data_IF_280031676570
#
_entry.id   IF_280031676570
#
_cell.length_a   1.000
_cell.length_b   1.000
_cell.length_c   1.000
_cell.angle_alpha   90.00
_cell.angle_beta   90.00
_cell.angle_gamma   90.00
#
_symmetry.space_group_name_H-M   'P 1'
#
loop_
_entity.id
_entity.type
_entity.pdbx_description
1 polymer ?
#
# COMPACT_ATOMS: atom_id res chain seq x y z
N UNK A 1 22.14 -15.01 8.13
CA UNK A 1 20.85 -14.80 8.71
C UNK A 1 20.60 -13.75 7.31
N UNK A 2 21.54 -13.43 6.47
CA UNK A 2 20.48 -12.85 5.28
C UNK A 2 19.82 -13.01 4.32
N UNK A 3 19.08 -14.22 4.87
CA UNK A 3 18.04 -14.88 4.03
C UNK A 3 16.96 -15.11 4.19
N UNK A 4 16.45 -14.44 5.25
CA UNK A 4 15.06 -13.95 6.36
C UNK A 4 14.51 -13.06 5.90
N UNK A 5 14.86 -11.63 5.27
CA UNK A 5 14.74 -10.44 5.10
C UNK A 5 14.27 -10.21 3.61
N UNK A 6 14.77 -11.05 2.95
CA UNK A 6 14.32 -11.41 1.26
C UNK A 6 13.24 -12.10 1.29
N UNK A 7 12.49 -12.85 2.04
CA UNK A 7 11.75 -14.51 1.57
C UNK A 7 10.56 -14.07 1.34
N UNK A 8 9.68 -13.41 2.03
CA UNK A 8 8.22 -12.67 2.05
C UNK A 8 8.03 -11.28 2.15
N UNK A 9 8.23 -10.47 1.53
CA UNK A 9 7.65 -9.01 1.04
C UNK A 9 6.56 -9.32 0.43
N UNK A 10 6.03 -10.20 -0.53
CA UNK A 10 5.28 -10.45 -1.14
C UNK A 10 3.86 -10.73 -0.13
N UNK A 11 3.98 -11.93 0.80
CA UNK A 11 3.35 -12.07 1.84
C UNK A 11 2.56 -11.15 2.32
N UNK A 12 3.75 -10.55 3.39
CA UNK A 12 3.77 -8.77 3.77
C UNK A 12 2.65 -8.08 3.05
N UNK A 13 2.88 -7.90 2.21
CA UNK A 13 2.03 -6.74 1.02
C UNK A 13 0.72 -7.71 0.76
N UNK A 14 0.79 -8.92 0.60
CA UNK A 14 -0.74 -9.75 0.70
C UNK A 14 -1.71 -8.99 1.70
N UNK A 15 -0.85 -9.50 3.18
CA UNK A 15 -1.21 -9.11 4.20
C UNK A 15 -1.79 -7.55 4.34
N UNK A 16 -1.35 -6.97 3.93
CA UNK A 16 -1.60 -5.22 4.17
C UNK A 16 -2.58 -5.02 2.91
N UNK A 17 -2.55 -5.46 1.93
CA UNK A 17 -4.07 -5.57 1.06
C UNK A 17 -5.05 -5.91 1.46
N UNK A 18 -5.09 -7.06 1.79
CA UNK A 18 -6.14 -7.72 2.67
C UNK A 18 -6.80 -6.84 3.56
N UNK A 19 -5.81 -6.85 4.65
CA UNK A 19 -5.91 -5.73 5.92
C UNK A 19 -6.70 -4.48 5.56
N UNK A 20 -6.35 -3.49 4.30
CA UNK A 20 -6.63 -2.50 3.82
C UNK A 20 -8.12 -2.95 3.51
N UNK A 21 -8.51 -4.27 2.46
CA UNK A 21 -10.11 -4.15 1.70
C UNK A 21 -10.58 -4.32 2.95
N UNK A 22 -10.37 -4.64 3.75
CA UNK A 22 -11.15 -5.18 5.04
C UNK A 22 -11.35 -3.80 5.59
N UNK A 23 -10.04 -2.66 6.11
CA UNK A 23 -10.35 -1.95 7.29
C UNK A 23 -10.96 -0.34 6.82
N UNK A 24 -10.68 -0.18 5.61
CA UNK A 24 -10.99 1.02 4.60
C UNK A 24 -12.10 0.61 3.38
N UNK A 25 -12.07 -0.29 2.49
CA UNK A 25 -12.46 -0.83 1.29
C UNK A 25 -13.64 -1.35 1.76
N UNK A 26 -14.46 -2.10 2.80
CA UNK A 26 -15.80 -2.79 3.34
C UNK A 26 -16.80 -1.57 4.07
N UNK A 27 -16.29 -0.99 5.13
CA UNK A 27 -16.64 -0.13 5.62
C UNK A 27 -17.13 1.05 4.63
N UNK A 28 -16.40 1.64 3.40
CA UNK A 28 -16.51 2.19 2.86
C UNK A 28 -17.63 1.78 1.70
N UNK A 29 -17.69 0.46 1.43
CA UNK A 29 -18.52 0.08 0.08
C UNK A 29 -19.94 -0.03 1.30
N UNK A 30 -19.76 -0.59 2.28
CA UNK A 30 -21.29 -0.97 3.40
C UNK A 30 -22.19 0.64 3.71
N UNK A 31 -21.28 1.79 3.93
CA UNK A 31 -21.60 3.01 4.01
C UNK A 31 -22.32 3.72 2.83
N UNK A 32 -21.51 3.57 1.57
CA UNK A 32 -22.37 3.41 0.35
C UNK A 32 -23.86 2.49 -0.04
N UNK A 33 -23.73 1.50 -0.12
CA UNK A 33 -24.74 0.46 -0.13
C UNK A 33 -26.20 0.86 0.29
N UNK A 34 -25.56 1.13 1.88
CA UNK A 34 -27.15 1.25 2.86
C UNK A 34 -27.45 2.45 3.26
N UNK A 35 -26.31 3.58 3.57
CA UNK A 35 -26.90 5.17 3.84
C UNK A 35 -27.19 5.46 2.57
N UNK A 36 -26.36 5.87 1.79
CA UNK A 36 -26.54 6.66 0.60
C UNK A 36 -27.72 5.97 -0.86
N UNK A 37 -27.38 4.46 -0.72
CA UNK A 37 -28.39 3.69 -2.01
C UNK A 37 -29.48 2.78 -0.55
N UNK A 38 -30.43 1.97 -1.32
CA UNK A 38 -31.67 1.63 -1.10
C UNK A 38 -31.11 0.01 -1.31
N UNK A 39 -29.82 -0.83 -0.93
CA UNK A 39 -29.13 -1.53 -1.36
C UNK A 39 -28.07 -1.89 -2.28
N UNK A 40 -28.09 -3.50 -2.65
CA UNK A 40 -26.78 -3.91 -3.03
C UNK A 40 -26.78 -3.81 -4.39
N UNK A 41 -28.48 -4.18 -4.64
CA UNK A 41 -28.78 -4.38 -5.91
C UNK A 41 -28.87 -2.84 -7.02
N UNK A 42 -29.10 -1.84 -6.32
CA UNK A 42 -29.08 -0.64 -6.07
C UNK A 42 -27.58 0.01 -6.61
N UNK A 43 -26.67 -0.33 -6.05
CA UNK A 43 -25.66 -0.17 -5.65
C UNK A 43 -24.67 -0.66 -7.06
N UNK A 44 -24.96 -2.32 -7.63
CA UNK A 44 -24.22 -2.61 -8.60
C UNK A 44 -24.69 -2.16 -9.93
N UNK A 45 -25.82 -1.22 -10.13
CA UNK A 45 -26.29 -0.84 -11.57
C UNK A 45 -25.97 0.58 -11.69
N UNK A 46 -25.53 0.82 -10.24
CA UNK A 46 -24.78 2.83 -10.30
C UNK A 46 -23.47 2.40 -10.29
N UNK A 47 -23.02 2.55 -11.53
CA UNK A 47 -21.54 2.52 -12.28
C UNK A 47 -20.83 3.76 -11.68
N UNK A 48 -21.69 4.99 -11.30
CA UNK A 48 -21.29 6.37 -11.04
C UNK A 48 -20.88 6.33 -9.23
N UNK A 49 -21.79 5.72 -8.62
CA UNK A 49 -21.39 5.52 -7.04
C UNK A 49 -20.26 4.23 -6.97
N UNK A 50 -19.81 3.39 -7.59
CA UNK A 50 -19.17 2.40 -7.59
C UNK A 50 -17.81 2.79 -8.17
N UNK A 51 -17.82 3.91 -8.98
CA UNK A 51 -16.68 4.68 -9.43
C UNK A 51 -16.08 5.61 -8.07
N UNK A 52 -17.56 6.61 -7.71
CA UNK A 52 -16.93 7.18 -6.40
C UNK A 52 -16.41 6.87 -5.42
N UNK A 53 -16.68 5.58 -4.99
CA UNK A 53 -16.16 4.52 -3.69
C UNK A 53 -15.24 4.19 -3.93
N UNK A 54 -15.02 3.78 -5.21
CA UNK A 54 -13.51 3.53 -5.62
C UNK A 54 -12.46 4.56 -6.12
N UNK A 55 -12.90 5.97 -6.07
CA UNK A 55 -11.93 7.09 -5.96
C UNK A 55 -11.80 7.94 -4.54
N UNK A 56 -12.64 7.06 -3.46
CA UNK A 56 -13.06 7.68 -2.31
C UNK A 56 -11.73 6.71 -1.41
N UNK A 57 -11.86 5.74 -1.74
CA UNK A 57 -10.91 4.78 -1.64
C UNK A 57 -9.86 4.91 -1.63
N UNK A 58 -9.52 5.39 -2.99
CA UNK A 58 -8.20 5.62 -3.94
C UNK A 58 -7.19 7.54 -2.90
N UNK A 59 -8.18 7.97 -2.82
CA UNK A 59 -7.67 9.10 -2.09
C UNK A 59 -7.80 9.07 -0.05
N UNK A 60 -8.55 8.11 0.42
CA UNK A 60 -8.02 8.20 1.72
C UNK A 60 -6.83 6.87 1.86
N UNK A 61 -6.36 5.88 0.84
CA UNK A 61 -4.69 5.67 0.81
C UNK A 61 -3.61 6.77 0.40
N UNK A 62 -4.49 7.69 -0.30
CA UNK A 62 -3.27 8.92 -0.56
C UNK A 62 -2.88 9.48 0.56
N UNK A 63 -4.40 9.66 1.55
CA UNK A 63 -4.55 10.67 2.86
C UNK A 63 -3.36 9.90 3.60
N UNK A 64 -3.65 8.44 4.04
CA UNK A 64 -2.29 8.07 4.79
C UNK A 64 -0.98 8.03 4.53
N UNK A 65 -0.92 7.32 3.32
CA UNK A 65 0.54 7.33 2.76
C UNK A 65 1.36 8.81 2.81
N UNK A 66 0.33 9.98 2.54
CA UNK A 66 1.08 11.16 2.91
C UNK A 66 1.37 11.43 4.15
N UNK A 67 0.32 11.40 4.87
CA UNK A 67 0.36 12.10 6.18
C UNK A 67 1.55 11.20 7.39
N UNK A 68 1.49 9.55 7.13
CA UNK A 68 2.08 8.49 7.94
C UNK A 68 3.11 7.66 7.38
N UNK A 69 2.91 8.01 6.50
CA UNK A 69 3.93 6.66 5.31
C UNK A 69 3.17 5.28 5.26
N UNK A 70 2.16 4.90 6.41
CA UNK A 70 1.42 3.82 6.54
C UNK A 70 -0.18 3.80 6.37
N UNK A 71 -0.47 3.11 5.46
CA UNK A 71 -1.71 2.68 5.34
C UNK A 71 -2.04 1.74 6.44
N UNK A 72 -3.27 1.41 7.51
CA UNK A 72 -3.49 0.61 8.57
C UNK A 72 -3.18 -1.45 7.89
N UNK A 73 -3.36 -1.19 6.96
CA UNK A 73 -2.63 -2.42 6.15
C UNK A 73 -1.28 -2.97 6.67
N UNK A 74 -0.81 -1.41 6.15
CA UNK A 74 1.01 -1.70 5.90
C UNK A 74 1.42 -1.73 7.64
N UNK A 75 0.57 -0.68 8.29
CA UNK A 75 1.27 -1.28 9.80
C UNK A 75 0.63 -2.18 10.24
N UNK A 76 -0.22 -3.22 10.01
CA UNK A 76 -0.55 -4.24 10.69
C UNK A 76 0.61 -5.19 9.96
N UNK A 77 0.73 -5.11 8.49
CA UNK A 77 2.05 -5.99 7.86
C UNK A 77 3.31 -5.61 8.05
N UNK A 78 3.89 -4.64 9.67
CA UNK A 78 4.90 -4.09 10.25
C UNK A 78 5.39 -3.20 8.97
N UNK A 79 5.16 -3.33 7.51
CA UNK A 79 5.88 -2.32 6.18
C UNK A 79 6.05 -0.70 6.51
N UNK A 80 5.83 -0.13 5.76
CA UNK A 80 6.03 1.16 5.61
C UNK A 80 6.86 1.79 4.34
N UNK A 81 6.33 2.73 3.21
CA UNK A 81 6.60 3.38 2.87
C UNK A 81 7.22 4.77 2.65
N UNK A 82 8.43 4.67 2.33
CA UNK A 82 9.48 5.55 1.97
C UNK A 82 10.23 5.81 0.85
N UNK A 83 10.44 6.99 1.02
CA UNK A 83 11.05 7.57 -0.42
C UNK A 83 12.59 7.23 -0.70
N UNK A 84 12.36 6.27 -1.96
CA UNK A 84 13.74 5.99 -2.22
C UNK A 84 15.04 6.72 -2.80
N UNK A 85 15.19 7.81 -1.82
CA UNK A 85 16.48 8.72 -1.90
C UNK A 85 17.63 8.47 -1.02
N UNK A 86 17.70 7.33 -0.72
CA UNK A 86 18.56 5.90 0.14
C UNK A 86 19.13 5.22 -0.59
N UNK A 87 19.59 5.37 -1.86
CA UNK A 87 20.02 4.25 -2.51
C UNK A 87 21.25 3.90 -1.47
N UNK A 88 21.14 3.42 -0.60
CA UNK A 88 22.43 2.31 0.44
C UNK A 88 21.42 0.87 0.89
N UNK A 89 22.95 0.54 0.73
CA UNK A 89 22.88 -1.18 0.76
C UNK A 89 22.04 -1.73 1.85
N UNK A 90 21.48 -2.68 1.71
CA UNK A 90 20.32 -3.65 3.14
C UNK A 90 21.49 -3.69 4.35
N UNK A 91 22.86 -3.09 4.46
CA UNK A 91 23.46 -3.52 5.57
C UNK A 91 23.36 -1.98 6.24
N UNK A 92 23.01 -1.07 5.76
CA UNK A 92 22.89 0.83 6.09
C UNK A 92 21.47 0.81 6.75
N UNK A 93 20.50 0.22 6.65
CA UNK A 93 19.27 -0.28 7.10
C UNK A 93 19.04 -0.43 8.68
N UNK A 94 19.90 -1.27 8.60
CA UNK A 94 20.57 -2.44 10.06
C UNK A 94 20.76 -0.77 10.60
N UNK A 95 21.47 0.21 10.42
CA UNK A 95 22.24 1.00 11.59
C UNK A 95 22.12 2.71 11.62
N UNK A 96 20.27 2.06 10.80
CA UNK A 96 19.68 3.57 10.77
C UNK A 96 18.83 4.10 11.90
N UNK A 97 19.08 4.57 12.66
CA UNK A 97 18.08 5.22 14.00
C UNK A 97 16.51 5.42 13.17
N UNK A 98 15.41 5.28 13.92
CA UNK A 98 14.16 5.57 13.45
C UNK A 98 13.58 7.20 13.03
N UNK A 99 14.85 8.15 13.08
CA UNK A 99 14.76 9.23 12.88
C UNK A 99 14.69 9.79 11.60
N UNK A 100 15.10 9.16 10.70
CA UNK A 100 15.34 9.88 9.39
C UNK A 100 14.47 9.01 7.92
N UNK A 101 13.33 8.86 8.06
CA UNK A 101 12.88 8.61 6.98
C UNK A 101 12.28 9.48 6.73
N UNK A 102 12.75 9.80 5.33
CA UNK A 102 12.16 11.27 4.13
C UNK A 102 10.39 10.51 3.94
N UNK A 103 9.53 11.27 4.39
CA UNK A 103 8.14 11.23 4.02
C UNK A 103 8.18 11.11 1.97
N UNK A 104 7.13 10.08 2.05
CA UNK A 104 7.15 10.19 0.61
C UNK A 104 6.18 11.64 0.30
N UNK A 105 6.73 12.59 -0.94
CA UNK A 105 6.15 13.50 -1.75
C UNK A 105 4.77 12.95 -2.21
N UNK A 106 3.72 13.89 -1.75
CA UNK A 106 2.30 13.99 -2.46
C UNK A 106 2.54 13.52 -3.83
N UNK A 107 2.98 13.85 -4.80
CA UNK A 107 3.47 13.13 -6.18
C UNK A 107 3.51 12.01 -6.40
N UNK A 108 4.41 11.67 -5.56
CA UNK A 108 4.80 9.83 -5.37
C UNK A 108 4.46 9.22 -4.89
N UNK A 109 3.06 9.60 -4.27
CA UNK A 109 2.14 8.74 -3.60
C UNK A 109 1.01 8.90 -4.54
N UNK A 110 0.93 9.56 -5.39
CA UNK A 110 -0.28 9.57 -6.31
C UNK A 110 0.07 8.85 -7.15
N UNK A 111 1.08 8.86 -7.96
CA UNK A 111 1.96 7.70 -8.56
C UNK A 111 1.79 6.53 -8.08
N UNK A 112 2.13 6.11 -7.00
CA UNK A 112 1.85 4.90 -6.34
C UNK A 112 0.52 4.50 -6.89
N UNK A 113 -0.20 5.00 -6.40
CA UNK A 113 -1.63 4.64 -5.75
C UNK A 113 -2.05 4.48 -7.44
N UNK A 114 -1.88 5.42 -8.41
CA UNK A 114 -2.39 5.24 -9.82
C UNK A 114 -1.48 3.82 -10.12
N UNK A 115 -0.54 3.94 -10.47
CA UNK A 115 0.41 2.28 -10.92
C UNK A 115 0.07 1.01 -10.21
N UNK A 116 0.02 1.50 -9.08
CA UNK A 116 -0.79 0.05 -8.49
C UNK A 116 -2.32 -0.40 -8.77
N UNK A 117 -3.17 0.81 -9.14
CA UNK A 117 -4.42 0.38 -9.67
C UNK A 117 -4.10 0.14 -11.14
N UNK A 118 -3.72 0.22 -11.91
CA UNK A 118 -2.60 0.05 -13.41
C UNK A 118 -2.70 -1.05 -13.31
N UNK A 119 -2.23 -2.00 -12.21
CA UNK A 119 -1.27 -3.18 -11.94
C UNK A 119 -2.29 -4.53 -11.26
N UNK A 120 -3.23 -3.82 -10.96
CA UNK A 120 -4.36 -4.47 -10.56
C UNK A 120 -5.34 -4.76 -11.33
N UNK A 121 -5.56 -3.97 -12.44
CA UNK A 121 -6.50 -4.13 -13.60
C UNK A 121 -5.96 -5.02 -14.53
N UNK A 122 -4.78 -4.66 -15.02
CA UNK A 122 -3.92 -5.45 -16.06
C UNK A 122 -3.28 -7.04 -15.35
N UNK A 123 -3.49 -7.23 -13.98
CA UNK A 123 -2.47 -8.14 -13.73
C UNK A 123 -1.08 -8.42 -13.95
N UNK A 124 -0.14 -7.11 -13.94
CA UNK A 124 0.74 -6.83 -14.31
C UNK A 124 1.84 -7.02 -12.90
N UNK A 125 0.93 -7.68 -11.57
CA UNK A 125 1.81 -7.79 -10.91
C UNK A 125 2.63 -9.44 -11.24
N UNK A 126 2.09 -9.99 -12.06
CA UNK A 126 3.39 -11.13 -13.09
C UNK A 126 4.26 -11.19 -13.33
N UNK A 127 4.61 -9.29 -13.95
CA UNK A 127 6.17 -8.94 -14.24
C UNK A 127 6.80 -8.89 -13.36
N UNK A 128 6.47 -8.61 -11.89
CA UNK A 128 7.71 -8.48 -10.87
C UNK A 128 8.08 -10.05 -10.55
N UNK A 129 7.33 -10.90 -10.81
CA UNK A 129 7.86 -12.17 -10.83
C UNK A 129 9.21 -12.70 -11.84
N UNK A 130 9.06 -12.06 -12.81
CA UNK A 130 9.78 -11.95 -14.40
C UNK A 130 11.31 -11.69 -13.88
N UNK A 131 11.11 -10.53 -13.04
CA UNK A 131 12.57 -9.41 -12.71
C UNK A 131 13.22 -9.92 -11.08
N UNK A 132 14.26 -10.07 -11.61
CA UNK A 132 15.07 -10.33 -10.81
C UNK A 132 15.57 -9.73 -9.27
N UNK A 133 15.15 -8.05 -9.21
CA UNK A 133 15.27 -7.26 -8.58
C UNK A 133 13.60 -7.79 -7.29
N UNK A 134 12.83 -8.43 -7.62
CA UNK A 134 11.63 -8.57 -6.72
C UNK A 134 10.61 -7.36 -6.57
N UNK A 135 11.11 -5.60 -7.38
CA UNK A 135 10.43 -4.46 -7.19
C UNK A 135 8.96 -4.74 -7.62
N UNK A 136 7.96 -4.45 -7.53
CA UNK A 136 6.94 -3.78 -8.31
C UNK A 136 7.03 -2.41 -8.71
N UNK A 137 6.38 -2.94 -10.30
CA UNK A 137 5.79 -1.27 -11.46
C UNK A 137 5.77 -0.06 -10.49
N UNK A 138 4.89 0.03 -9.75
CA UNK A 138 4.67 1.49 -8.67
C UNK A 138 5.66 1.80 -7.71
N UNK A 139 6.97 0.68 -7.14
CA UNK A 139 7.76 1.13 -6.56
C UNK A 139 8.88 1.86 -7.43
N UNK A 140 9.46 1.05 -8.23
CA UNK A 140 10.25 1.72 -9.55
C UNK A 140 9.44 3.49 -9.60
N UNK A 141 8.18 3.22 -10.22
CA UNK A 141 7.77 4.46 -10.94
C UNK A 141 7.58 5.81 -10.15
N UNK A 142 7.69 5.50 -8.75
CA UNK A 142 6.95 6.31 -7.59
C UNK A 142 8.41 6.90 -7.05
N UNK A 143 9.47 6.26 -7.60
CA UNK A 143 10.82 6.23 -6.80
C UNK A 143 10.61 5.73 -4.69
N UNK A 144 9.54 5.00 -4.70
CA UNK A 144 9.41 4.82 -3.88
C UNK A 144 10.07 3.38 -3.06
N UNK A 145 10.23 2.75 -1.99
CA UNK A 145 10.59 1.72 -1.46
C UNK A 145 10.32 1.68 -0.17
N UNK A 146 9.46 0.15 -0.28
CA UNK A 146 8.83 -0.23 1.18
C UNK A 146 9.75 -1.17 2.15
N UNK A 147 9.76 -0.27 3.16
CA UNK A 147 10.40 -0.73 4.55
C UNK A 147 10.03 -1.71 5.55
N UNK A 148 11.02 -2.97 6.00
CA UNK A 148 10.11 -3.53 7.62
C UNK A 148 10.04 -2.35 8.34
N UNK A 149 8.96 -2.12 9.32
CA UNK A 149 9.45 -1.43 10.33
C UNK A 149 8.36 -2.04 11.74
N UNK A 150 9.28 -2.59 12.35
CA UNK A 150 8.84 -3.78 13.57
C UNK A 150 7.67 -2.64 14.67
N UNK A 151 6.84 -3.20 14.80
CA UNK A 151 5.76 -2.74 15.76
C UNK A 151 6.40 -2.69 17.28
N UNK A 152 7.04 -1.64 17.65
CA UNK A 152 7.12 -1.79 19.08
C UNK A 152 6.19 -2.13 19.79
N UNK A 153 5.15 -2.65 19.58
CA UNK A 153 4.30 -3.41 20.92
C UNK A 153 3.93 -4.48 21.25
N UNK A 154 4.71 -5.37 20.24
CA UNK A 154 4.63 -6.71 20.20
C UNK A 154 6.47 -7.12 21.01
N UNK A 155 5.93 -6.65 21.93
CA UNK A 155 7.04 -7.71 22.97
C UNK A 155 6.92 -8.48 24.17
N UNK A 156 6.06 -9.61 23.57
CA UNK A 156 5.94 -10.96 24.50
C UNK A 156 6.54 -11.45 24.94
#
# INVERSE_FOLDING_TARGET
>A
MQKIIQSNFLMARLKAFITDMFLLNMPLLYFTTYIVLDGKDEFLHNNIAIGLCEMSYCGILIFFFYFTGQSPGFRYAEIMLCQTRIQKSAQDIIKMQPKKFLKPSLLQTCIYVIVWLIELSFFLWIFSFMRKDKRTLHEILSHTQIIYKENRGVKS
#
